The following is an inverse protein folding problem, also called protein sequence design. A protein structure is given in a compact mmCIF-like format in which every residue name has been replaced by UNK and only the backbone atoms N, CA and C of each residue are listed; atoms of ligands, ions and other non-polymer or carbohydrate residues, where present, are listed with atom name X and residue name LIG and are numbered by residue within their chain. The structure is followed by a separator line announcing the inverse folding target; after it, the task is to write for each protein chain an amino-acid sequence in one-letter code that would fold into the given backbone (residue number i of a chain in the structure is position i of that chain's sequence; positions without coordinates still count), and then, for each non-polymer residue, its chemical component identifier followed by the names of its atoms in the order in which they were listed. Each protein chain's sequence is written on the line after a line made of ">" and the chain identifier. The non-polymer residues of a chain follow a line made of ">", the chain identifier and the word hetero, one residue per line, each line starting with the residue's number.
data_IF_627720086718
#
_entry.id   IF_627720086718
#
_cell.length_a   1.000
_cell.length_b   1.000
_cell.length_c   1.000
_cell.angle_alpha   90.00
_cell.angle_beta   90.00
_cell.angle_gamma   90.00
#
_symmetry.space_group_name_H-M   'P 1'
#
loop_
_entity.id
_entity.type
_entity.pdbx_description
1 polymer ?
#
# COMPACT_ATOMS: atom_id res chain seq x y z
N UNK A 1 5.20 2.10 -23.57
CA UNK A 1 5.26 1.82 -22.64
C UNK A 1 4.06 1.53 -21.74
N UNK A 2 4.36 0.74 -20.63
CA UNK A 2 2.69 0.43 -20.02
C UNK A 2 2.45 1.66 -19.69
N UNK A 3 1.42 1.98 -19.28
CA UNK A 3 0.45 3.28 -18.37
C UNK A 3 1.15 2.86 -16.29
N UNK A 4 1.32 3.97 -16.01
CA UNK A 4 1.60 3.64 -14.24
C UNK A 4 -0.04 3.12 -14.08
N UNK A 5 -1.20 3.45 -13.91
CA UNK A 5 -2.37 2.19 -13.75
C UNK A 5 -2.12 1.01 -14.20
N UNK A 6 -1.50 0.68 -15.65
CA UNK A 6 -1.46 -0.46 -16.00
C UNK A 6 -0.46 -1.51 -15.49
N UNK A 7 0.34 -1.13 -14.66
CA UNK A 7 1.69 -1.39 -14.06
C UNK A 7 1.16 -1.87 -12.62
N UNK A 8 0.47 -0.58 -12.13
CA UNK A 8 -0.22 -1.13 -10.44
C UNK A 8 -1.63 -2.24 -10.66
N UNK A 9 -2.04 -2.28 -12.11
CA UNK A 9 -2.75 -3.70 -11.97
C UNK A 9 -2.65 -4.67 -12.11
N UNK A 10 -0.96 -4.95 -12.53
CA UNK A 10 -0.50 -5.94 -13.06
C UNK A 10 0.97 -6.57 -11.51
N UNK A 11 0.46 -5.05 -11.06
CA UNK A 11 1.15 -5.66 -9.51
C UNK A 11 0.37 -6.15 -8.63
N UNK A 12 -0.85 -5.82 -8.93
CA UNK A 12 -1.68 -6.18 -7.52
C UNK A 12 -2.28 -7.58 -7.89
N UNK A 13 -2.27 -7.74 -9.09
CA UNK A 13 -2.74 -9.06 -9.49
C UNK A 13 -1.57 -10.29 -9.20
N UNK A 14 0.10 -9.93 -9.40
CA UNK A 14 1.03 -10.82 -9.15
C UNK A 14 0.84 -11.80 -7.45
N UNK A 15 0.76 -9.86 -6.82
CA UNK A 15 0.24 -10.28 -5.16
C UNK A 15 -0.89 -11.49 -4.71
N UNK A 16 -1.81 -11.02 -5.93
CA UNK A 16 -2.69 -11.79 -5.54
C UNK A 16 -3.41 -13.07 -5.49
N UNK A 17 -2.13 -13.91 -6.51
CA UNK A 17 -2.08 -14.95 -6.73
C UNK A 17 -1.93 -15.77 -5.53
N UNK A 18 -2.65 -17.51 -5.53
CA UNK A 18 -2.53 -17.46 -4.42
C UNK A 18 -1.26 -18.29 -4.09
N UNK A 19 -0.21 -18.31 -4.56
CA UNK A 19 1.17 -18.88 -3.63
C UNK A 19 1.66 -17.43 -3.26
N UNK A 20 1.50 -15.93 -3.79
CA UNK A 20 2.28 -14.67 -3.47
C UNK A 20 1.33 -14.77 -2.08
N UNK A 21 0.18 -14.07 -1.87
CA UNK A 21 -0.64 -13.80 -1.09
C UNK A 21 -0.64 -14.68 -0.01
N UNK A 22 -0.37 -16.04 0.47
CA UNK A 22 -0.18 -17.23 1.16
C UNK A 22 1.28 -16.73 1.74
N UNK A 23 2.07 -16.58 1.04
CA UNK A 23 3.55 -15.86 1.65
C UNK A 23 3.19 -14.67 2.35
N UNK A 24 3.11 -13.78 1.75
CA UNK A 24 3.07 -12.49 2.82
C UNK A 24 2.05 -12.55 3.87
N UNK A 25 0.73 -13.42 3.99
CA UNK A 25 -0.29 -13.97 5.33
C UNK A 25 0.68 -14.69 6.10
N UNK A 26 1.36 -16.04 5.66
CA UNK A 26 2.50 -16.86 6.85
C UNK A 26 3.06 -15.78 7.03
N UNK A 27 4.45 -14.69 6.34
CA UNK A 27 5.31 -13.77 7.40
C UNK A 27 4.20 -13.13 7.82
N UNK A 28 3.29 -12.47 8.04
CA UNK A 28 2.54 -11.63 9.15
C UNK A 28 2.20 -12.48 10.22
N UNK A 29 1.98 -13.56 10.35
CA UNK A 29 1.76 -14.95 10.95
C UNK A 29 2.93 -15.07 11.67
N UNK A 30 3.98 -15.42 11.48
CA UNK A 30 5.11 -15.45 11.84
C UNK A 30 5.73 -14.41 12.45
N UNK A 31 5.93 -13.39 12.01
CA UNK A 31 6.33 -12.07 12.75
C UNK A 31 5.16 -11.82 13.76
N UNK A 32 3.74 -12.17 13.83
CA UNK A 32 3.01 -12.18 14.95
C UNK A 32 3.63 -13.18 16.37
N UNK A 33 3.74 -14.41 16.09
CA UNK A 33 3.74 -15.63 16.70
C UNK A 33 5.00 -16.61 17.07
N UNK A 34 5.63 -15.74 16.34
CA UNK A 34 7.48 -16.82 16.59
C UNK A 34 8.64 -15.57 16.53
N UNK A 35 8.75 -14.95 17.43
CA UNK A 35 9.98 -14.03 17.47
C UNK A 35 9.98 -13.12 18.95
N UNK A 36 8.87 -13.93 19.95
CA UNK A 36 9.09 -13.14 21.16
C UNK A 36 8.14 -11.80 21.10
N UNK A 37 6.84 -12.43 21.35
CA UNK A 37 5.74 -11.67 22.07
C UNK A 37 5.82 -10.03 21.75
N UNK A 38 4.49 -10.04 21.18
CA UNK A 38 4.03 -8.25 20.19
C UNK A 38 4.99 -8.23 19.23
N UNK A 39 3.99 -8.11 18.14
CA UNK A 39 4.80 -7.05 16.96
C UNK A 39 4.79 -5.53 17.64
N UNK A 40 5.60 -5.06 18.18
CA UNK A 40 5.89 -3.70 18.97
C UNK A 40 6.01 -2.65 17.54
N UNK A 41 5.28 -2.74 16.41
CA UNK A 41 4.86 -2.30 15.45
C UNK A 41 3.58 -1.45 15.69
N UNK A 42 4.36 0.21 15.74
CA UNK A 42 2.94 1.48 16.26
C UNK A 42 1.40 0.58 15.20
N UNK A 43 1.95 0.48 14.33
CA UNK A 43 0.42 -0.03 12.79
C UNK A 43 -0.46 -1.11 13.26
N UNK A 44 0.29 -1.93 14.16
CA UNK A 44 -0.38 -3.08 14.04
C UNK A 44 -0.41 -3.74 15.57
N UNK A 45 0.27 -2.88 16.48
CA UNK A 45 -0.16 -2.90 17.79
C UNK A 45 -1.40 -3.12 18.80
N UNK A 46 -1.36 -4.15 19.66
CA UNK A 46 -2.81 -4.49 20.13
C UNK A 46 -3.68 -4.72 19.45
N UNK A 47 -3.96 -5.61 18.13
CA UNK A 47 -4.44 -5.97 17.13
C UNK A 47 -3.84 -7.91 17.25
N UNK A 48 -5.21 -8.86 17.76
CA UNK A 48 -4.84 -9.97 17.41
C UNK A 48 -4.55 -10.60 16.11
N UNK A 49 -3.47 -11.38 16.07
CA UNK A 49 -3.00 -11.78 14.90
C UNK A 49 -3.74 -12.46 13.69
N UNK A 50 -4.83 -13.04 14.55
CA UNK A 50 -5.88 -13.61 13.51
C UNK A 50 -6.66 -12.46 12.99
N UNK A 51 -6.90 -11.20 13.81
CA UNK A 51 -8.10 -10.60 13.22
C UNK A 51 -6.46 -9.80 12.39
N UNK A 52 -5.73 -9.34 12.24
CA UNK A 52 -4.82 -8.40 11.63
C UNK A 52 -4.41 -9.60 9.73
N UNK A 53 -4.36 -10.75 10.28
CA UNK A 53 -4.51 -12.08 8.83
C UNK A 53 -5.63 -11.92 8.25
N UNK A 54 -6.75 -11.92 8.72
CA UNK A 54 -7.63 -11.93 8.45
C UNK A 54 -8.60 -10.36 7.28
N UNK A 55 -8.15 -9.52 8.35
CA UNK A 55 -7.94 -7.55 7.54
C UNK A 55 -6.99 -7.70 6.14
N UNK A 56 -5.77 -7.95 6.38
CA UNK A 56 -4.81 -8.13 5.54
C UNK A 56 -5.30 -9.24 4.26
N UNK A 57 -6.09 -10.14 4.69
CA UNK A 57 -6.86 -11.15 3.27
C UNK A 57 -8.00 -10.81 3.03
N UNK A 58 -8.97 -9.81 3.44
CA UNK A 58 -9.74 -9.34 2.87
C UNK A 58 -8.97 -8.38 1.69
N UNK A 59 -7.96 -7.46 2.31
CA UNK A 59 -7.60 -6.58 0.66
C UNK A 59 -7.39 -6.94 -0.67
N UNK A 60 -6.84 -8.52 -0.43
CA UNK A 60 -6.70 -9.26 -1.56
C UNK A 60 -7.65 -9.62 -2.43
N UNK A 61 -8.62 -9.25 -1.54
CA UNK A 61 -9.97 -9.10 -2.71
C UNK A 61 -10.57 -10.90 -3.50
N UNK A 62 -9.72 -11.52 -2.85
CA UNK A 62 -9.30 -13.23 -3.49
C UNK A 62 -11.08 -13.57 -4.33
N UNK A 63 -12.05 -13.20 -3.71
CA UNK A 63 -13.49 -13.60 -4.20
C UNK A 63 -14.19 -12.42 -5.25
N UNK A 64 -12.99 -11.42 -5.54
CA UNK A 64 -13.77 -10.46 -6.92
C UNK A 64 -13.29 -11.13 -8.03
N UNK A 65 -14.16 -10.70 -9.20
CA UNK A 65 -13.32 -10.75 -10.34
C UNK A 65 -12.58 -10.26 -10.86
N UNK A 66 -11.66 -10.68 -11.73
CA UNK A 66 -10.32 -9.44 -12.40
C UNK A 66 -10.60 -8.32 -13.10
N UNK A 67 -11.79 -8.28 -13.38
CA UNK A 67 -12.45 -6.92 -13.72
C UNK A 67 -13.00 -5.82 -13.11
N UNK A 68 -13.73 -6.64 -11.91
CA UNK A 68 -13.91 -5.64 -10.59
C UNK A 68 -12.44 -5.38 -10.21
N UNK A 69 -11.60 -6.26 -10.18
CA UNK A 69 -10.00 -5.79 -9.02
C UNK A 69 -9.39 -4.75 -10.08
N UNK A 70 -9.70 -4.52 -11.46
CA UNK A 70 -8.90 -4.16 -12.25
C UNK A 70 -9.66 -2.17 -12.14
N UNK A 71 -11.11 -1.91 -12.27
CA UNK A 71 -11.29 -1.30 -11.73
C UNK A 71 -11.28 -0.31 -11.05
N UNK A 72 -11.21 -1.40 -9.70
CA UNK A 72 -10.50 -1.01 -8.62
C UNK A 72 -9.17 -0.32 -8.08
N UNK A 73 -8.01 -0.89 -8.76
CA UNK A 73 -7.02 -0.67 -8.80
C UNK A 73 -6.89 1.33 -9.58
N UNK A 74 -7.30 1.13 -10.98
CA UNK A 74 -7.61 2.28 -11.48
C UNK A 74 -8.42 3.22 -10.59
N UNK A 75 -9.25 3.69 -9.93
CA UNK A 75 -9.93 4.10 -9.22
C UNK A 75 -9.00 4.56 -8.04
N UNK A 76 -7.88 3.70 -7.02
CA UNK A 76 -7.89 4.06 -5.91
C UNK A 76 -6.06 5.07 -7.27
N UNK A 77 -5.73 4.61 -8.18
CA UNK A 77 -4.27 5.34 -8.90
C UNK A 77 -5.31 6.95 -8.98
N UNK A 78 -6.55 6.73 -9.48
CA UNK A 78 -6.81 8.28 -10.01
C UNK A 78 -7.29 9.01 -8.81
N UNK A 79 -8.29 8.47 -7.94
CA UNK A 79 -7.88 8.98 -6.76
C UNK A 79 -6.67 9.98 -5.43
N UNK A 80 -5.67 8.90 -6.10
CA UNK A 80 -4.70 9.72 -5.54
C UNK A 80 -3.87 10.18 -6.17
N UNK A 81 -3.61 10.20 -7.72
CA UNK A 81 -2.89 11.66 -8.10
C UNK A 81 -3.50 12.91 -8.24
N UNK A 82 -4.51 13.34 -7.58
CA UNK A 82 -5.05 14.19 -7.24
C UNK A 82 -5.09 15.00 -6.13
N UNK A 83 -4.83 14.17 -4.93
CA UNK A 83 -5.09 13.93 -3.41
C UNK A 83 -4.93 15.55 -3.11
N UNK A 84 -5.39 16.21 -2.54
CA UNK A 84 -5.33 17.84 -2.03
C UNK A 84 -3.95 17.66 -1.11
N UNK A 85 -3.23 16.73 -0.47
CA UNK A 85 -2.40 16.61 0.35
C UNK A 85 -0.71 16.66 -0.02
N UNK A 86 -0.97 15.86 -1.29
CA UNK A 86 0.05 15.75 -2.04
C UNK A 86 0.36 17.32 -3.02
N UNK A 87 -0.63 17.97 -3.27
CA UNK A 87 -0.29 19.05 -3.73
C UNK A 87 0.07 20.16 -2.87
N UNK A 88 -0.51 20.13 -1.29
CA UNK A 88 0.46 21.29 -0.56
C UNK A 88 1.63 20.63 -0.62
N UNK A 89 2.25 19.46 -0.75
CA UNK A 89 3.42 18.64 -0.27
C UNK A 89 4.34 19.28 -1.24
N UNK A 90 4.08 19.29 -2.24
CA UNK A 90 4.57 19.58 -3.63
C UNK A 90 4.86 21.22 -3.72
N UNK A 91 3.90 21.78 -3.51
CA UNK A 91 3.87 23.16 -3.15
C UNK A 91 4.92 23.75 -2.14
N UNK A 92 4.76 23.00 -1.20
CA UNK A 92 5.88 23.42 0.11
C UNK A 92 7.66 22.61 -0.65
N UNK A 93 7.57 21.56 -0.88
CA UNK A 93 8.73 21.56 -1.67
C UNK A 93 9.54 22.28 -2.40
N UNK A 94 8.18 22.87 -3.38
CA UNK A 94 8.79 23.70 -4.57
C UNK A 94 9.25 24.97 -3.65
N UNK A 95 8.19 25.69 -2.65
CA UNK A 95 8.45 26.88 -1.75
C UNK A 95 10.47 26.39 -1.42
N UNK A 96 10.49 25.57 -0.56
CA UNK A 96 11.54 25.27 0.27
C UNK A 96 12.29 24.96 -0.90
N UNK A 97 12.63 24.31 -1.69
CA UNK A 97 13.72 24.80 -3.00
C UNK A 97 13.94 25.92 -3.65
N UNK A 98 13.09 26.51 -3.91
CA UNK A 98 13.36 28.23 -3.92
C UNK A 98 13.78 28.90 -2.89
N UNK A 99 13.44 28.78 -1.80
CA UNK A 99 14.12 29.29 -0.78
C UNK A 99 15.42 29.05 -0.40
N UNK A 100 15.69 28.07 -0.89
CA UNK A 100 17.28 27.37 -0.70
C UNK A 100 18.20 27.97 -1.77
N UNK A 101 17.78 27.82 -3.02
CA UNK A 101 18.22 28.73 -3.79
C UNK A 101 18.33 30.12 -3.75
N UNK A 102 18.17 30.73 -3.25
CA UNK A 102 17.64 32.18 -2.84
C UNK A 102 18.70 32.19 -1.37
N UNK A 103 18.85 31.37 -0.82
CA UNK A 103 19.84 31.64 0.95
C UNK A 103 21.48 30.77 0.45
N UNK A 104 21.33 30.20 -0.71
CA UNK A 104 22.69 29.73 -1.14
C UNK A 104 23.36 30.56 -2.09
N UNK A 105 23.64 31.88 -1.89
CA UNK A 105 24.98 32.37 -2.77
C UNK A 105 25.93 33.11 -1.89
#
# INVERSE_FOLDING_TARGET
>A
SPSFGGLGVQGFFEVRRPQNCRKILFLIEMMSSGLGGDLSMPCVAGQATSSLVLSIKEQFMLRRREEEVRDFVHHLVDDSLDNWYTRQYDNYQTLQKTLSNMFFW
#
